data_IF_723570609227
#
_entry.id   IF_723570609227
#
_cell.length_a   1.000
_cell.length_b   1.000
_cell.length_c   1.000
_cell.angle_alpha   90.00
_cell.angle_beta   90.00
_cell.angle_gamma   90.00
#
_symmetry.space_group_name_H-M   'P 1'
#
loop_
_entity.id
_entity.type
_entity.pdbx_description
1 polymer ?
#
# COMPACT_ATOMS: atom_id res chain seq x y z
N UNK A 1 -1.32 -1.19 -27.07
CA UNK A 1 -1.18 -0.30 -25.50
C UNK A 1 -1.54 -0.85 -24.64
N UNK A 2 -0.01 -0.80 -23.56
CA UNK A 2 -1.03 -1.49 -22.17
C UNK A 2 -1.30 0.00 -21.04
N UNK A 3 -2.26 -0.65 -20.54
CA UNK A 3 -2.90 0.53 -19.36
C UNK A 3 -1.63 1.12 -18.82
N UNK A 4 -2.02 2.67 -18.04
CA UNK A 4 -1.04 3.51 -17.34
C UNK A 4 -0.17 2.55 -16.41
N UNK A 5 -1.17 2.28 -14.98
CA UNK A 5 -0.63 1.44 -14.08
C UNK A 5 0.43 0.22 -14.54
N UNK A 6 0.16 -0.64 -15.59
CA UNK A 6 1.54 -1.36 -16.23
C UNK A 6 2.51 -1.06 -16.52
N UNK A 7 2.34 0.13 -16.81
CA UNK A 7 4.12 0.93 -17.55
C UNK A 7 4.87 1.72 -16.23
N UNK A 8 3.92 2.29 -15.46
CA UNK A 8 4.22 2.37 -13.52
C UNK A 8 4.68 1.45 -13.01
N UNK A 9 4.38 0.23 -13.00
CA UNK A 9 5.13 -1.23 -12.60
C UNK A 9 5.99 -1.58 -13.20
N UNK A 10 6.03 -1.75 -14.63
CA UNK A 10 7.34 -2.19 -15.23
C UNK A 10 8.11 -1.03 -14.88
N UNK A 11 7.94 0.28 -14.82
CA UNK A 11 9.27 1.35 -14.87
C UNK A 11 9.78 0.61 -13.40
N UNK A 12 9.38 0.73 -12.20
CA UNK A 12 9.68 0.23 -10.79
C UNK A 12 10.01 -1.20 -11.07
N UNK A 13 9.65 -2.14 -11.24
CA UNK A 13 9.88 -3.29 -10.79
C UNK A 13 10.85 -3.87 -12.56
N UNK A 14 11.32 -3.40 -13.48
CA UNK A 14 11.51 -3.91 -14.43
C UNK A 14 12.96 -3.48 -14.88
N UNK A 15 13.46 -1.98 -13.93
CA UNK A 15 14.27 -1.07 -14.72
C UNK A 15 15.09 -1.00 -13.22
N UNK A 16 15.92 -0.21 -13.09
CA UNK A 16 17.05 0.38 -12.20
C UNK A 16 16.70 0.48 -11.14
N UNK A 17 15.17 1.38 -11.07
CA UNK A 17 14.68 2.43 -9.97
C UNK A 17 14.23 1.71 -9.08
N UNK A 18 13.89 0.22 -8.90
CA UNK A 18 13.46 -0.65 -8.01
C UNK A 18 14.59 -1.72 -7.72
N UNK A 19 15.66 -1.88 -8.06
CA UNK A 19 16.37 -2.45 -7.95
C UNK A 19 16.90 -2.65 -6.85
N UNK A 20 17.22 -4.15 -6.51
CA UNK A 20 17.74 -4.39 -5.33
C UNK A 20 18.70 -5.65 -5.37
N UNK A 21 19.99 -5.79 -4.95
CA UNK A 21 21.14 -7.12 -5.55
C UNK A 21 20.63 -8.37 -4.40
N UNK A 22 19.67 -7.67 -3.30
CA UNK A 22 19.17 -9.04 -2.63
C UNK A 22 17.30 -9.67 -2.96
N UNK A 23 17.62 -9.04 -4.16
CA UNK A 23 15.53 -9.84 -5.16
C UNK A 23 16.16 -9.93 -6.32
N UNK A 24 17.29 -10.62 -6.37
CA UNK A 24 16.83 -10.92 -8.15
C UNK A 24 16.42 -11.57 -8.63
N UNK A 25 15.26 -12.62 -8.08
CA UNK A 25 13.88 -13.00 -8.47
C UNK A 25 12.66 -12.52 -7.97
N UNK A 26 12.72 -11.38 -7.49
CA UNK A 26 11.64 -10.93 -6.61
C UNK A 26 10.17 -10.83 -7.90
N UNK A 27 10.84 -10.09 -8.86
CA UNK A 27 9.88 -10.11 -10.01
C UNK A 27 9.84 -11.15 -11.23
N UNK A 28 10.03 -11.92 -11.08
CA UNK A 28 9.86 -13.48 -11.67
C UNK A 28 8.36 -14.00 -11.20
N UNK A 29 8.00 -15.11 -12.08
CA UNK A 29 6.50 -15.35 -12.04
C UNK A 29 6.08 -15.97 -10.55
N UNK A 30 5.01 -16.31 -10.26
CA UNK A 30 4.31 -16.73 -8.95
C UNK A 30 4.11 -18.42 -9.34
N UNK A 31 4.83 -19.05 -8.84
CA UNK A 31 4.06 -21.27 -9.08
C UNK A 31 2.45 -21.15 -9.64
N UNK A 32 2.43 -21.90 -10.09
CA UNK A 32 0.43 -22.41 -10.28
C UNK A 32 0.28 -22.68 -9.03
N UNK A 33 0.76 -23.25 -8.03
CA UNK A 33 0.23 -23.40 -6.97
C UNK A 33 -0.30 -22.34 -6.07
N UNK A 34 0.60 -21.04 -6.16
CA UNK A 34 -0.11 -20.20 -4.82
C UNK A 34 -1.60 -19.57 -5.22
N UNK A 35 -1.40 -19.64 -6.82
CA UNK A 35 -3.31 -19.14 -7.09
C UNK A 35 -4.13 -19.62 -6.17
N UNK A 36 -3.83 -20.64 -5.93
CA UNK A 36 -5.48 -21.51 -5.02
C UNK A 36 -5.37 -21.11 -3.19
N UNK A 37 -4.30 -20.69 -2.69
CA UNK A 37 -4.15 -20.14 -1.15
C UNK A 37 -4.69 -18.70 -1.47
N UNK A 38 -3.87 -17.99 -2.55
CA UNK A 38 -4.37 -16.34 -2.56
C UNK A 38 -6.04 -15.86 -2.98
N UNK A 39 -6.61 -17.16 -3.51
CA UNK A 39 -7.93 -16.42 -3.99
C UNK A 39 -8.87 -17.44 -2.52
N UNK A 40 -8.03 -18.07 -1.86
CA UNK A 40 -8.57 -18.43 -0.61
C UNK A 40 -7.88 -17.80 0.86
N UNK A 41 -7.59 -16.68 0.44
CA UNK A 41 -7.25 -15.57 1.99
C UNK A 41 -7.90 -14.71 1.57
N UNK A 42 -8.99 -14.47 2.65
CA UNK A 42 -10.03 -13.27 2.96
C UNK A 42 -9.53 -12.41 4.03
N UNK A 43 -8.39 -11.44 3.69
CA UNK A 43 -7.66 -10.99 3.97
C UNK A 43 -8.71 -9.67 5.34
N UNK A 44 -9.65 -9.14 4.83
CA UNK A 44 -10.54 -8.33 5.58
C UNK A 44 -11.34 -8.76 5.75
N UNK A 45 -11.88 -9.98 6.09
CA UNK A 45 -12.61 -11.07 7.01
C UNK A 45 -12.25 -10.41 8.21
N UNK A 46 -11.74 -10.35 9.18
CA UNK A 46 -11.62 -9.97 10.47
C UNK A 46 -10.72 -8.35 10.83
N UNK A 47 -11.02 -7.83 9.59
CA UNK A 47 -10.72 -6.29 9.89
C UNK A 47 -11.19 -4.95 11.29
N UNK A 48 -12.76 -5.81 11.25
CA UNK A 48 -13.60 -5.07 12.41
C UNK A 48 -13.12 -5.51 13.32
N UNK A 49 -11.88 -6.51 13.95
CA UNK A 49 -11.60 -6.81 14.84
C UNK A 49 -10.24 -6.51 15.55
N UNK A 50 -9.54 -5.35 14.47
CA UNK A 50 -8.60 -4.21 14.84
C UNK A 50 -9.28 -3.46 15.68
N UNK A 51 -8.42 -3.13 17.26
CA UNK A 51 -8.10 -2.29 17.69
C UNK A 51 -7.44 -1.42 17.97
N UNK A 52 -6.42 -1.64 17.37
CA UNK A 52 -5.00 -0.87 17.09
C UNK A 52 -5.34 0.45 16.49
N UNK A 53 -4.49 1.40 16.76
CA UNK A 53 -4.68 3.06 15.85
C UNK A 53 -3.90 2.45 13.98
N UNK A 54 -4.78 2.76 12.87
CA UNK A 54 -4.19 2.16 11.81
C UNK A 54 -4.61 3.90 10.90
N UNK A 55 -3.29 4.02 10.11
CA UNK A 55 -3.16 5.32 9.32
C UNK A 55 -2.95 4.59 8.02
N UNK A 56 -3.61 4.38 7.15
CA UNK A 56 -3.45 3.96 5.48
C UNK A 56 -3.38 5.29 4.71
N UNK A 57 -2.24 4.41 4.05
CA UNK A 57 -1.68 6.05 2.80
C UNK A 57 -1.78 5.17 0.93
N UNK A 58 -2.02 6.27 0.53
CA UNK A 58 -2.50 5.81 -1.06
C UNK A 58 -2.61 7.22 -1.99
N UNK A 59 -2.12 6.66 -3.23
CA UNK A 59 -1.88 7.69 -4.12
C UNK A 59 -3.36 8.10 -4.96
N UNK A 60 -3.56 9.14 -5.03
CA UNK A 60 -4.64 9.35 -5.48
C UNK A 60 -4.45 8.64 -7.11
N UNK A 61 -3.61 8.79 -8.06
CA UNK A 61 -3.55 7.97 -9.47
C UNK A 61 -3.45 6.41 -9.32
N UNK A 62 -3.22 6.13 -8.37
CA UNK A 62 -3.83 4.52 -8.12
C UNK A 62 -4.50 3.92 -8.48
N UNK A 63 -4.32 2.69 -9.63
CA UNK A 63 -5.53 1.95 -9.91
C UNK A 63 -5.95 0.95 -8.90
N UNK A 64 -5.38 0.55 -8.02
CA UNK A 64 -5.56 0.14 -6.39
C UNK A 64 -6.38 0.56 -5.03
N UNK A 65 -6.77 1.79 -5.45
CA UNK A 65 -6.89 3.03 -4.16
C UNK A 65 -8.33 2.75 -3.47
N UNK A 66 -9.27 2.20 -4.40
CA UNK A 66 -10.57 1.47 -3.86
C UNK A 66 -10.22 0.55 -2.84
N UNK A 67 -8.63 -0.41 -3.11
CA UNK A 67 -8.79 -0.84 -1.70
C UNK A 67 -8.65 -0.30 -0.34
N UNK A 68 -7.75 0.62 -0.81
CA UNK A 68 -7.78 1.21 0.93
C UNK A 68 -9.13 1.92 1.44
N UNK A 69 -9.91 2.42 0.53
CA UNK A 69 -11.22 3.27 0.51
C UNK A 69 -12.02 2.25 1.45
N UNK A 70 -11.65 0.77 0.49
CA UNK A 70 -13.18 -0.11 1.18
C UNK A 70 -12.61 -1.19 2.31
N UNK A 71 -11.21 -1.18 2.51
CA UNK A 71 -10.60 -1.15 3.68
C UNK A 71 -11.25 0.06 5.11
N UNK A 72 -10.60 0.90 4.50
CA UNK A 72 -11.31 1.78 5.59
C UNK A 72 -12.38 1.92 6.24
N UNK A 73 -13.60 2.17 5.33
CA UNK A 73 -14.96 1.55 5.41
C UNK A 73 -15.16 1.09 6.40
N UNK A 74 -14.53 -0.42 6.56
CA UNK A 74 -14.75 -1.72 7.07
C UNK A 74 -13.86 -1.77 8.17
N UNK A 75 -12.84 -1.11 9.08
CA UNK A 75 -12.41 -0.49 10.19
C UNK A 75 -13.39 -0.16 11.38
N UNK A 76 -13.26 -0.35 12.25
CA UNK A 76 -14.34 -0.25 12.97
C UNK A 76 -13.37 0.26 14.11
N UNK A 77 -12.12 0.44 14.51
CA UNK A 77 -11.49 1.41 15.76
C UNK A 77 -11.89 2.91 15.08
N UNK A 78 -11.76 3.35 16.18
CA UNK A 78 -11.86 4.99 16.35
C UNK A 78 -10.38 5.86 15.75
N UNK A 79 -9.10 5.18 15.93
CA UNK A 79 -7.93 5.85 15.85
C UNK A 79 -7.72 4.81 14.48
N UNK A 80 -8.68 5.96 13.53
CA UNK A 80 -8.14 5.27 12.07
C UNK A 80 -8.16 6.78 11.10
N UNK A 81 -6.62 6.94 10.18
CA UNK A 81 -7.02 7.92 9.50
C UNK A 81 -6.26 7.07 7.91
N UNK A 82 -7.40 8.12 6.74
CA UNK A 82 -7.05 7.54 5.19
C UNK A 82 -6.16 8.37 4.70
N UNK A 83 -5.34 8.84 4.30
CA UNK A 83 -4.37 9.69 3.64
C UNK A 83 -4.44 9.59 2.60
N UNK A 84 -4.77 10.23 1.25
CA UNK A 84 -4.93 10.22 -0.38
C UNK A 84 -3.87 11.50 -0.49
N UNK A 85 -2.40 10.77 -1.17
CA UNK A 85 -1.51 11.77 -1.56
C UNK A 85 -2.17 11.87 -3.45
N UNK A 86 -2.35 13.29 -3.33
CA UNK A 86 -2.74 14.10 -4.65
C UNK A 86 -1.74 13.63 -5.48
N UNK A 87 -1.95 13.47 -6.74
CA UNK A 87 -1.14 13.30 -7.83
C UNK A 87 -0.35 12.14 -8.16
N UNK A 88 0.34 11.61 -6.51
CA UNK A 88 0.87 10.13 -6.63
C UNK A 88 -0.03 8.75 -7.34
N UNK A 89 1.06 8.22 -7.60
CA UNK A 89 0.50 6.63 -8.07
C UNK A 89 1.30 5.66 -7.16
N UNK A 90 0.86 4.33 -7.60
CA UNK A 90 1.08 3.40 -6.51
C UNK A 90 2.37 3.26 -5.98
N UNK A 91 3.38 3.26 -6.66
CA UNK A 91 4.84 2.68 -6.96
C UNK A 91 5.68 4.13 -6.16
N UNK A 92 4.83 5.29 -6.68
CA UNK A 92 5.86 6.69 -5.95
C UNK A 92 5.28 6.57 -4.48
N UNK A 93 5.34 6.10 -3.97
CA UNK A 93 4.93 5.77 -2.17
C UNK A 93 5.94 4.57 -2.30
N UNK A 94 7.40 4.31 -2.60
CA UNK A 94 7.69 2.79 -2.87
C UNK A 94 9.12 3.66 -2.31
N UNK A 95 9.71 4.72 -3.59
CA UNK A 95 10.78 5.37 -3.50
C UNK A 95 10.61 6.95 -3.60
N UNK A 96 10.12 7.38 -3.73
CA UNK A 96 9.97 9.34 -4.23
C UNK A 96 9.53 9.71 -2.62
N UNK A 97 10.98 10.20 -2.52
CA UNK A 97 10.99 10.76 -1.03
C UNK A 97 10.19 12.00 -0.69
N UNK A 98 10.11 12.70 -2.16
CA UNK A 98 9.38 14.42 -1.81
C UNK A 98 8.15 13.66 -1.92
N UNK A 99 7.04 12.86 -2.16
CA UNK A 99 5.90 12.09 -2.22
C UNK A 99 5.14 11.25 -0.75
N UNK A 100 6.23 10.95 -0.35
CA UNK A 100 6.05 9.82 1.02
C UNK A 100 5.93 11.15 1.98
N UNK A 101 5.04 10.93 2.82
CA UNK A 101 4.29 12.33 3.29
C UNK A 101 4.86 11.83 5.07
N UNK A 102 6.59 11.64 5.30
CA UNK A 102 7.06 11.44 6.48
C UNK A 102 6.23 11.87 7.90
N UNK A 103 6.34 13.84 7.41
CA UNK A 103 5.70 14.61 8.79
C UNK A 103 4.35 14.04 9.29
N UNK A 104 3.32 13.84 8.65
CA UNK A 104 2.20 12.98 8.97
C UNK A 104 2.11 11.60 9.29
N UNK A 105 3.13 10.74 8.85
CA UNK A 105 3.52 9.45 9.66
C UNK A 105 3.88 9.07 10.78
N UNK A 106 4.92 10.51 11.19
CA UNK A 106 5.74 11.02 11.59
C UNK A 106 4.70 11.45 13.15
N UNK A 107 3.62 12.11 12.95
CA UNK A 107 2.62 13.22 13.45
C UNK A 107 1.42 11.57 14.28
N UNK A 108 1.07 11.17 13.09
CA UNK A 108 0.61 10.18 13.26
C UNK A 108 0.52 8.63 14.33
N UNK A 109 2.13 8.67 14.35
CA UNK A 109 2.97 7.36 15.37
C UNK A 109 3.16 8.54 16.93
N UNK A 110 3.01 9.46 16.67
CA UNK A 110 3.17 10.32 17.84
C UNK A 110 2.18 10.82 18.85
N UNK A 111 1.00 11.08 18.23
CA UNK A 111 -0.12 11.20 19.03
C UNK A 111 -0.91 9.30 19.67
N UNK A 112 -0.43 8.20 18.38
CA UNK A 112 -1.17 7.10 18.37
C UNK A 112 -0.33 7.01 20.22
N UNK A 113 1.16 7.20 20.22
CA UNK A 113 1.94 6.43 21.77
C UNK A 113 2.04 7.51 22.63
N UNK A 114 1.39 9.09 22.64
CA UNK A 114 1.57 9.72 23.86
C UNK A 114 0.43 9.44 24.80
N UNK A 115 -1.14 8.47 23.75
CA UNK A 115 -2.11 8.06 24.76
C UNK A 115 -2.23 7.53 25.61
N UNK A 116 -1.18 6.73 25.83
CA UNK A 116 -0.72 5.73 27.00
C UNK A 116 -0.92 6.70 28.11
#
# INVERSE_FOLDING_TARGET
DAPQFVKEYHDYYKTERGYHHRSPNSNEGITKTSVLPFINMPLLTYISEIRSAVLMIHGEQAHSRYFSEDAYKRLTTENKELLIIPGANHVDLYDNLNVIPFDRIEGFLKKTFEKK
#
